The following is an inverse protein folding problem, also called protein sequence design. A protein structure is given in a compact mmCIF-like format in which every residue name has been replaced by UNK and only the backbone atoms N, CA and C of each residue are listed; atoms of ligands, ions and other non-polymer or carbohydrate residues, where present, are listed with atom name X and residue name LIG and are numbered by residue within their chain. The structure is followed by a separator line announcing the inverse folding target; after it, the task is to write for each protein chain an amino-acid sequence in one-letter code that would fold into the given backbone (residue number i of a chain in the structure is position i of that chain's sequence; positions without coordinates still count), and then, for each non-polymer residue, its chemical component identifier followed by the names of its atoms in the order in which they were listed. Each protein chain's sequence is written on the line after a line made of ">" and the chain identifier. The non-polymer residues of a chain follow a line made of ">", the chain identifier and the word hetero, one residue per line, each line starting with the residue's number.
data_IF_343695704083
#
_entry.id   IF_343695704083
#
_cell.length_a   1.000
_cell.length_b   1.000
_cell.length_c   1.000
_cell.angle_alpha   90.00
_cell.angle_beta   90.00
_cell.angle_gamma   90.00
#
_symmetry.space_group_name_H-M   'P 1'
#
loop_
_entity.id
_entity.type
_entity.pdbx_description
1 polymer ?
#
# COMPACT_ATOMS: atom_id res chain seq x y z
N UNK A 1 11.89 -12.46 -17.51
CA UNK A 1 13.29 -11.18 -17.76
C UNK A 1 12.47 -10.25 -16.93
N UNK A 2 12.95 -9.60 -15.76
CA UNK A 2 12.98 -8.63 -15.22
C UNK A 2 13.51 -7.35 -16.14
N UNK A 3 12.65 -6.48 -16.52
CA UNK A 3 13.82 -5.12 -16.66
C UNK A 3 14.44 -4.79 -16.15
N UNK A 4 15.25 -5.25 -15.76
CA UNK A 4 16.58 -4.70 -14.66
C UNK A 4 16.95 -2.90 -15.49
N UNK A 5 16.45 -1.53 -14.73
CA UNK A 5 16.67 -0.79 -14.76
C UNK A 5 17.60 -0.22 -15.30
N UNK A 6 18.37 0.54 -16.32
CA UNK A 6 19.79 -0.02 -17.26
C UNK A 6 20.77 1.13 -16.05
N UNK A 7 21.74 0.78 -15.79
CA UNK A 7 22.66 1.05 -14.66
C UNK A 7 22.53 2.29 -14.47
N UNK A 8 22.78 3.59 -15.86
CA UNK A 8 23.02 4.69 -16.34
C UNK A 8 21.44 5.28 -15.38
N UNK A 9 20.26 5.03 -15.58
CA UNK A 9 19.00 5.48 -14.87
C UNK A 9 18.95 5.86 -13.66
N UNK A 10 19.35 4.82 -12.64
CA UNK A 10 19.76 4.92 -11.06
C UNK A 10 20.41 5.46 -10.91
N UNK A 11 21.95 5.43 -11.91
CA UNK A 11 23.09 6.94 -11.75
C UNK A 11 22.03 8.07 -10.98
N UNK A 12 21.31 8.14 -12.26
CA UNK A 12 21.16 9.65 -12.93
C UNK A 12 20.11 10.11 -11.63
N UNK A 13 19.32 9.01 -11.55
CA UNK A 13 18.13 9.59 -10.15
C UNK A 13 19.11 10.12 -9.06
N UNK A 14 20.16 9.38 -8.55
CA UNK A 14 20.58 9.41 -7.34
C UNK A 14 21.39 10.65 -7.63
N UNK A 15 22.17 10.83 -8.83
CA UNK A 15 22.92 12.27 -8.88
C UNK A 15 22.14 14.17 -9.29
N UNK A 16 20.88 13.34 -9.63
CA UNK A 16 19.92 14.50 -9.01
C UNK A 16 19.45 14.80 -8.11
N UNK A 17 20.25 13.80 -6.74
CA UNK A 17 20.31 14.65 -5.44
C UNK A 17 18.62 14.04 -4.21
N UNK A 18 17.38 14.19 -5.00
CA UNK A 18 16.33 14.12 -4.28
C UNK A 18 15.56 12.80 -4.67
N UNK A 19 15.62 11.75 -4.18
CA UNK A 19 15.41 10.57 -4.56
C UNK A 19 13.59 10.65 -2.83
N UNK A 20 12.14 10.50 -3.62
CA UNK A 20 11.19 10.52 -2.79
C UNK A 20 11.61 10.06 -1.52
N UNK A 21 11.12 10.12 -0.32
CA UNK A 21 11.43 9.32 0.61
C UNK A 21 10.05 8.03 1.22
N UNK A 22 8.98 8.74 0.48
CA UNK A 22 8.19 7.89 0.24
C UNK A 22 6.96 8.22 -0.93
N UNK A 23 6.92 6.67 -1.52
CA UNK A 23 6.15 6.33 -2.99
C UNK A 23 4.93 6.04 -2.55
N UNK A 24 3.77 6.55 -3.13
CA UNK A 24 2.80 5.54 -3.24
C UNK A 24 2.12 5.24 -4.49
N UNK A 25 1.57 4.26 -4.74
CA UNK A 25 1.14 3.93 -5.61
C UNK A 25 -0.27 3.33 -6.05
N UNK A 26 -1.09 3.67 -7.11
CA UNK A 26 -2.25 2.84 -7.31
C UNK A 26 -2.16 1.80 -8.13
N UNK A 27 -1.95 0.61 -8.33
CA UNK A 27 -2.09 -0.38 -9.21
C UNK A 27 -3.08 -1.21 -9.70
N UNK A 28 -3.17 -0.18 -10.99
CA UNK A 28 -4.45 0.14 -12.67
C UNK A 28 -4.32 -1.21 -13.27
N UNK A 29 -5.57 -1.11 -13.84
CA UNK A 29 -4.80 -1.62 -14.96
C UNK A 29 -4.43 -3.72 -15.57
N UNK A 30 -4.83 -3.98 -14.25
CA UNK A 30 -4.37 -5.65 -14.24
C UNK A 30 -6.28 -6.09 -15.18
N UNK A 31 -7.11 -5.72 -14.66
CA UNK A 31 -8.06 -6.16 -15.55
C UNK A 31 -8.25 -6.05 -17.29
N UNK A 32 -7.76 -4.66 -17.28
CA UNK A 32 -7.88 -4.14 -18.77
C UNK A 32 -6.62 -5.20 -19.48
N UNK A 33 -5.47 -5.49 -18.81
CA UNK A 33 -4.37 -6.31 -19.81
C UNK A 33 -5.11 -7.51 -19.76
N UNK A 34 -5.69 -8.18 -18.97
CA UNK A 34 -6.38 -9.25 -19.19
C UNK A 34 -7.07 -9.73 -20.50
N UNK A 35 -8.03 -8.53 -20.42
CA UNK A 35 -9.52 -8.12 -21.26
C UNK A 35 -8.23 -8.23 -22.92
N UNK A 36 -7.34 -7.62 -22.68
CA UNK A 36 -6.29 -7.05 -24.16
C UNK A 36 -6.30 -8.48 -25.08
N UNK A 37 -6.02 -9.62 -23.63
CA UNK A 37 -5.25 -10.82 -24.07
C UNK A 37 -6.54 -11.64 -24.36
N UNK A 38 -7.72 -11.75 -24.10
CA UNK A 38 -8.87 -12.35 -23.53
C UNK A 38 -8.46 -13.64 -22.96
N UNK A 39 -8.20 -13.02 -21.42
CA UNK A 39 -7.61 -13.67 -20.52
C UNK A 39 -8.46 -13.47 -19.56
N UNK A 40 -9.29 -14.35 -18.58
CA UNK A 40 -9.97 -14.23 -17.31
C UNK A 40 -9.37 -13.22 -16.31
N UNK A 41 -9.69 -11.76 -15.80
CA UNK A 41 -9.13 -11.38 -14.89
C UNK A 41 -8.67 -11.56 -13.70
N UNK A 42 -8.43 -12.85 -13.15
CA UNK A 42 -7.34 -13.32 -12.04
C UNK A 42 -6.34 -13.47 -12.85
N UNK A 43 -5.84 -13.89 -14.19
CA UNK A 43 -4.61 -13.85 -14.57
C UNK A 43 -4.07 -12.08 -14.59
N UNK A 44 -4.69 -11.45 -15.39
CA UNK A 44 -4.37 -10.07 -14.61
C UNK A 44 -3.55 -9.36 -13.66
N UNK A 45 -4.40 -10.11 -12.09
CA UNK A 45 -3.79 -10.08 -11.35
C UNK A 45 -2.57 -11.15 -10.71
N UNK A 46 -2.65 -12.27 -10.96
CA UNK A 46 -1.81 -12.73 -10.94
C UNK A 46 -0.25 -12.25 -11.83
N UNK A 47 -0.03 -11.77 -12.95
CA UNK A 47 0.23 -11.06 -13.74
C UNK A 47 0.92 -9.75 -12.86
N UNK A 48 -0.16 -8.91 -12.12
CA UNK A 48 0.33 -7.71 -11.39
C UNK A 48 1.63 -8.09 -10.20
N UNK A 49 1.34 -9.44 -9.73
CA UNK A 49 2.42 -9.52 -8.52
C UNK A 49 3.62 -9.75 -8.88
N UNK A 50 3.95 -10.39 -10.14
CA UNK A 50 5.05 -10.05 -10.75
C UNK A 50 6.11 -8.41 -10.80
N UNK A 51 4.69 -7.65 -10.79
CA UNK A 51 5.25 -6.21 -11.04
C UNK A 51 5.42 -5.42 -9.27
N UNK A 52 4.63 -6.04 -8.83
CA UNK A 52 5.14 -5.87 -6.90
C UNK A 52 6.32 -6.11 -6.88
N UNK A 53 6.93 -7.20 -6.69
CA UNK A 53 8.09 -7.61 -6.91
C UNK A 53 9.46 -6.71 -7.39
N UNK A 54 9.36 -6.31 -8.84
CA UNK A 54 9.68 -5.41 -9.77
C UNK A 54 9.70 -4.19 -8.48
N UNK A 55 8.85 -3.72 -8.24
CA UNK A 55 8.96 -2.38 -8.39
C UNK A 55 9.17 -2.08 -6.42
N UNK A 56 8.89 -3.08 -5.49
CA UNK A 56 9.88 -3.53 -4.51
C UNK A 56 11.33 -3.68 -4.54
N UNK A 57 11.93 -3.98 -5.37
CA UNK A 57 13.25 -4.21 -5.87
C UNK A 57 13.77 -2.62 -6.49
N UNK A 58 13.11 -2.28 -7.49
CA UNK A 58 13.46 -0.73 -7.94
C UNK A 58 13.56 0.19 -6.75
N UNK A 59 12.49 0.23 -5.68
CA UNK A 59 12.53 0.76 -5.03
C UNK A 59 13.92 0.87 -3.43
N UNK A 60 14.07 -0.58 -3.42
CA UNK A 60 15.02 -0.71 -2.58
C UNK A 60 16.41 -0.09 -3.62
N UNK A 61 16.16 -0.31 -4.87
CA UNK A 61 17.49 0.06 -5.44
C UNK A 61 17.95 1.43 -5.42
N UNK A 62 16.75 2.51 -5.83
CA UNK A 62 16.17 3.76 -5.61
C UNK A 62 16.93 4.26 -4.55
N UNK A 63 16.85 3.77 -3.34
CA UNK A 63 17.10 3.91 -1.69
C UNK A 63 15.60 4.97 -1.71
N UNK A 64 14.46 4.45 -1.92
CA UNK A 64 13.00 4.54 -1.44
C UNK A 64 13.06 4.42 0.16
N UNK A 65 12.75 5.04 1.35
CA UNK A 65 12.56 4.44 2.55
C UNK A 65 11.37 3.76 2.56
N UNK A 66 9.92 4.35 2.32
CA UNK A 66 8.56 4.10 2.47
C UNK A 66 7.78 3.91 1.02
N UNK A 67 7.40 2.98 0.52
CA UNK A 67 6.68 2.03 -0.31
C UNK A 67 5.13 1.86 0.11
N UNK A 68 4.17 2.69 -0.48
CA UNK A 68 2.81 2.38 -0.70
C UNK A 68 2.09 1.66 -1.62
N UNK A 69 1.55 0.73 -1.44
CA UNK A 69 0.68 -0.01 -2.15
C UNK A 69 -1.10 -0.01 -2.56
N UNK A 70 -1.67 0.42 -2.84
CA UNK A 70 -3.23 0.29 -3.23
C UNK A 70 -3.48 -0.99 -3.51
N UNK A 71 -3.62 -2.12 -3.13
CA UNK A 71 -3.58 -3.37 -3.57
C UNK A 71 -5.30 -3.97 -3.25
N UNK A 72 -6.11 -3.57 -2.51
CA UNK A 72 -7.31 -4.18 -2.35
C UNK A 72 -8.36 -3.12 -1.51
N UNK A 73 -9.14 -1.91 -2.28
CA UNK A 73 -10.02 -0.65 -1.67
C UNK A 73 -11.42 -1.38 -1.15
N UNK A 74 -11.95 -0.88 -0.61
CA UNK A 74 -13.26 -1.08 0.22
C UNK A 74 -14.73 -1.22 -0.94
N UNK A 75 -14.18 -0.74 -1.81
CA UNK A 75 -15.10 -0.72 -3.04
C UNK A 75 -15.29 -1.85 -3.70
N UNK A 76 -13.83 -2.79 -3.36
CA UNK A 76 -13.97 -4.01 -4.52
C UNK A 76 -14.36 -5.15 -3.30
N UNK A 77 -15.23 -5.16 -2.50
CA UNK A 77 -15.67 -6.22 -1.47
C UNK A 77 -17.03 -6.01 -2.33
N UNK A 78 -17.53 -5.30 -2.87
CA UNK A 78 -18.70 -5.26 -4.68
C UNK A 78 -18.40 -6.15 -5.32
N UNK A 79 -17.43 -6.35 -5.83
CA UNK A 79 -17.26 -7.13 -6.45
C UNK A 79 -17.59 -8.56 -6.72
N UNK A 80 -18.06 -9.76 -8.03
CA UNK A 80 -18.36 -10.71 -7.63
C UNK A 80 -18.05 -11.71 -6.30
N UNK A 81 -18.53 -12.02 -5.85
CA UNK A 81 -17.69 -13.33 -4.66
C UNK A 81 -16.65 -14.13 -5.46
N UNK A 82 -16.66 -14.85 -6.23
CA UNK A 82 -15.87 -15.54 -7.20
C UNK A 82 -14.24 -14.49 -7.24
N UNK A 83 -14.43 -13.32 -7.70
CA UNK A 83 -13.61 -12.38 -7.91
C UNK A 83 -12.84 -12.32 -6.50
N UNK A 84 -13.26 -12.00 -5.68
CA UNK A 84 -12.95 -11.11 -4.15
C UNK A 84 -12.31 -12.60 -3.82
N UNK A 85 -12.85 -13.75 -3.66
CA UNK A 85 -12.31 -14.76 -3.38
C UNK A 85 -11.11 -15.35 -3.71
N UNK A 86 -10.95 -15.38 -5.11
CA UNK A 86 -9.77 -14.97 -5.88
C UNK A 86 -8.39 -13.91 -5.51
N UNK A 87 -9.27 -13.09 -5.38
CA UNK A 87 -8.08 -12.18 -4.86
C UNK A 87 -7.58 -12.22 -3.71
N UNK A 88 -8.15 -12.54 -2.61
CA UNK A 88 -7.78 -13.22 -1.27
C UNK A 88 -7.08 -14.13 -1.18
N UNK A 89 -7.40 -15.15 -2.42
CA UNK A 89 -6.13 -16.44 -2.41
C UNK A 89 -4.69 -16.21 -2.78
N UNK A 90 -4.57 -15.18 -4.09
CA UNK A 90 -3.80 -14.80 -4.53
C UNK A 90 -2.89 -13.58 -3.68
N UNK A 91 -3.21 -12.85 -2.45
CA UNK A 91 -2.82 -12.05 -1.12
C UNK A 91 -2.22 -12.87 -0.39
N UNK A 92 -2.73 -14.25 -0.15
CA UNK A 92 -1.80 -15.33 0.86
C UNK A 92 -0.97 -15.72 -0.23
N UNK A 93 -1.30 -16.49 -1.07
CA UNK A 93 -0.12 -16.90 -2.18
C UNK A 93 1.13 -16.36 -2.25
N UNK A 94 0.39 -14.79 -2.35
CA UNK A 94 1.87 -13.76 -2.62
C UNK A 94 2.45 -13.74 -1.38
N UNK A 95 1.76 -13.36 -0.13
CA UNK A 95 2.43 -13.45 1.30
C UNK A 95 3.47 -14.95 1.70
N UNK A 96 2.80 -15.66 1.63
CA UNK A 96 3.54 -17.25 1.53
C UNK A 96 4.39 -17.33 0.29
N UNK A 97 5.09 -17.19 -0.48
CA UNK A 97 6.02 -16.86 -1.37
C UNK A 97 6.88 -15.96 -1.51
N UNK A 98 6.51 -15.09 -0.84
CA UNK A 98 7.57 -13.83 -0.47
C UNK A 98 8.14 -13.37 0.59
N UNK A 99 7.46 -13.86 1.49
CA UNK A 99 7.68 -13.48 3.15
C UNK A 99 9.42 -13.61 3.45
N UNK A 100 10.17 -14.40 2.84
CA UNK A 100 11.56 -14.99 3.19
C UNK A 100 12.74 -14.06 2.80
N UNK A 101 11.90 -13.92 1.40
CA UNK A 101 12.35 -12.95 0.53
C UNK A 101 12.60 -11.49 0.44
N UNK A 102 11.49 -11.15 1.33
CA UNK A 102 11.14 -9.68 1.40
C UNK A 102 12.05 -9.57 2.83
N UNK A 103 12.32 -10.75 3.45
CA UNK A 103 12.78 -10.62 4.98
C UNK A 103 14.23 -10.60 4.73
N UNK A 104 15.24 -11.09 4.68
CA UNK A 104 16.27 -11.21 3.70
C UNK A 104 16.46 -10.10 3.06
N UNK A 105 15.98 -9.42 2.00
CA UNK A 105 15.88 -8.28 1.14
C UNK A 105 15.91 -6.87 2.61
N UNK A 106 15.61 -7.08 4.06
CA UNK A 106 15.71 -6.18 4.64
C UNK A 106 13.88 -5.38 4.48
N UNK A 107 13.47 -5.87 4.25
CA UNK A 107 11.92 -5.14 3.66
C UNK A 107 11.07 -5.37 4.81
N UNK A 108 10.31 -4.38 6.07
CA UNK A 108 9.53 -4.42 6.78
C UNK A 108 8.39 -4.10 6.29
N UNK A 109 7.38 -5.08 6.06
CA UNK A 109 5.90 -5.10 5.28
C UNK A 109 5.05 -4.93 6.77
N UNK A 110 3.91 -3.90 6.09
CA UNK A 110 2.49 -3.50 7.29
C UNK A 110 1.54 -3.75 5.94
N UNK A 111 0.52 -4.23 6.98
CA UNK A 111 -0.67 -4.40 5.74
C UNK A 111 -1.83 -3.14 6.76
N UNK A 112 -2.25 -2.31 6.16
CA UNK A 112 -2.98 -0.97 6.51
C UNK A 112 -4.48 -1.26 5.82
N UNK A 113 -5.71 -0.86 6.82
CA UNK A 113 -6.68 -1.22 6.25
C UNK A 113 -7.96 -1.28 7.19
N UNK A 114 -8.73 -2.68 7.22
CA UNK A 114 -9.87 -2.93 7.62
C UNK A 114 -9.64 -4.56 7.94
N UNK A 115 -8.53 -4.87 8.60
CA UNK A 115 -7.86 -6.27 8.28
C UNK A 115 -8.90 -7.10 8.78
N UNK A 116 -9.58 -6.59 9.85
CA UNK A 116 -10.62 -7.74 10.35
C UNK A 116 -11.93 -8.17 9.41
N UNK A 117 -11.87 -7.56 8.73
CA UNK A 117 -12.55 -7.88 7.06
C UNK A 117 -12.41 -9.10 6.32
N UNK A 118 -10.94 -9.59 6.66
CA UNK A 118 -10.26 -10.56 6.03
C UNK A 118 -10.63 -11.82 6.66
N UNK A 119 -10.93 -13.06 6.24
CA UNK A 119 -11.13 -14.58 6.66
C UNK A 119 -9.96 -15.51 7.17
N UNK A 120 -10.16 -16.04 8.19
CA UNK A 120 -8.94 -16.80 9.05
C UNK A 120 -7.64 -16.75 8.62
N UNK A 121 -7.57 -17.29 7.00
CA UNK A 121 -6.58 -17.76 6.13
C UNK A 121 -5.67 -16.42 6.45
N UNK A 122 -6.27 -15.57 5.30
CA UNK A 122 -5.34 -14.67 4.81
C UNK A 122 -4.97 -13.81 6.08
N UNK A 123 -5.80 -13.53 7.50
CA UNK A 123 -5.58 -13.10 8.25
C UNK A 123 -4.18 -13.20 8.92
N UNK A 124 -3.95 -14.42 9.18
CA UNK A 124 -3.28 -15.46 9.71
C UNK A 124 -1.76 -15.20 8.94
N UNK A 125 -1.84 -15.21 7.75
CA UNK A 125 -0.61 -15.09 6.67
C UNK A 125 -0.35 -13.72 7.07
N UNK A 126 -1.26 -12.59 6.90
CA UNK A 126 -0.96 -11.24 6.93
C UNK A 126 -0.14 -10.72 8.36
N UNK A 127 -0.73 -11.18 9.60
CA UNK A 127 -0.22 -11.32 10.71
C UNK A 127 1.45 -11.94 10.91
N UNK A 128 1.42 -13.10 10.47
CA UNK A 128 2.79 -14.03 10.44
C UNK A 128 4.18 -13.32 9.86
N UNK A 129 3.37 -12.46 8.15
CA UNK A 129 4.42 -11.67 7.46
C UNK A 129 4.85 -10.25 8.50
N UNK A 130 3.73 -9.68 8.75
CA UNK A 130 4.12 -8.66 9.42
C UNK A 130 5.35 -8.95 10.82
N UNK A 131 5.18 -10.36 11.87
CA UNK A 131 5.72 -10.55 12.49
C UNK A 131 6.76 -10.76 12.19
N UNK A 132 7.14 -11.89 11.38
CA UNK A 132 8.43 -11.98 10.89
C UNK A 132 9.71 -11.25 10.06
N UNK A 133 8.69 -9.70 9.66
CA UNK A 133 9.87 -8.86 8.82
C UNK A 133 9.31 -7.45 9.91
N UNK A 134 9.17 -7.55 11.28
CA UNK A 134 9.05 -6.74 11.83
C UNK A 134 10.30 -5.65 12.26
N UNK A 135 11.41 -6.58 12.37
CA UNK A 135 12.84 -6.01 12.84
C UNK A 135 13.51 -5.04 11.18
N UNK A 136 13.24 -5.54 10.05
CA UNK A 136 13.55 -4.92 9.01
C UNK A 136 13.75 -3.68 8.51
N UNK A 137 14.32 -2.41 8.47
CA UNK A 137 14.42 -0.77 8.30
C UNK A 137 15.23 -1.10 7.16
N UNK A 138 15.07 -1.03 5.83
CA UNK A 138 15.93 -0.93 4.77
C UNK A 138 14.72 -0.08 3.64
N UNK A 139 13.01 -0.99 3.86
CA UNK A 139 12.13 -0.28 2.92
C UNK A 139 11.21 -0.81 4.20
N UNK A 140 10.27 0.52 4.28
CA UNK A 140 8.79 -0.30 4.64
C UNK A 140 7.96 -0.04 3.43
N UNK A 141 7.41 -1.37 3.15
CA UNK A 141 6.16 -1.75 2.28
C UNK A 141 4.61 -1.92 2.85
N UNK A 142 4.18 -0.58 2.75
CA UNK A 142 2.90 -1.02 3.53
C UNK A 142 1.91 -1.25 2.26
N UNK A 143 1.27 -2.12 2.66
CA UNK A 143 -0.12 -2.35 1.68
C UNK A 143 -1.07 -2.25 1.86
N UNK A 144 -1.66 -1.50 1.68
CA UNK A 144 -3.02 -0.88 1.68
C UNK A 144 -4.51 -2.38 1.07
N UNK A 145 -5.40 -2.86 1.71
CA UNK A 145 -6.15 -4.01 1.77
C UNK A 145 -7.22 -3.95 2.90
N UNK A 146 -8.77 -3.35 1.90
CA UNK A 146 -9.70 -3.33 2.78
C UNK A 146 -9.25 -1.79 2.96
N UNK A 147 -9.07 -1.25 2.44
CA UNK A 147 -8.82 0.14 2.61
C UNK A 147 -9.66 1.07 2.17
N UNK A 148 -10.19 2.84 2.55
CA UNK A 148 -10.62 3.60 2.12
C UNK A 148 -10.69 4.81 2.89
N UNK A 149 -9.83 6.17 2.26
CA UNK A 149 -9.18 7.28 2.99
C UNK A 149 -10.79 7.76 3.73
N UNK A 150 -11.88 7.43 3.11
CA UNK A 150 -13.09 8.23 3.86
C UNK A 150 -13.25 7.50 4.81
N UNK A 151 -13.00 6.20 4.80
CA UNK A 151 -13.67 5.38 6.04
C UNK A 151 -12.41 5.44 7.17
N UNK A 152 -10.98 5.93 6.61
CA UNK A 152 -9.79 5.66 7.45
C UNK A 152 -10.17 7.37 8.68
N UNK A 153 -10.32 8.08 7.44
CA UNK A 153 -11.31 9.89 8.54
C UNK A 153 -12.20 9.49 9.27
N UNK A 154 -13.16 9.06 9.69
CA UNK A 154 -14.62 8.25 10.03
C UNK A 154 -13.68 7.80 11.60
N UNK A 155 -13.01 6.55 11.15
CA UNK A 155 -12.21 5.82 11.94
C UNK A 155 -11.53 6.78 13.33
N UNK A 156 -10.62 7.81 12.84
CA UNK A 156 -9.86 8.62 13.59
C UNK A 156 -10.79 9.58 14.02
N UNK A 157 -11.64 9.72 13.47
CA UNK A 157 -12.46 10.86 14.19
C UNK A 157 -13.41 10.08 15.58
N UNK A 158 -13.86 8.81 15.39
CA UNK A 158 -14.39 8.28 16.58
C UNK A 158 -13.40 7.65 17.51
N UNK A 159 -11.76 7.86 17.03
CA UNK A 159 -10.98 6.82 18.01
C UNK A 159 -10.95 8.44 18.81
N UNK A 160 -10.77 9.56 18.66
CA UNK A 160 -10.95 11.24 19.10
C UNK A 160 -11.74 11.56 19.77
N UNK A 161 -12.93 10.99 19.42
CA UNK A 161 -14.06 11.08 20.04
C UNK A 161 -14.28 10.80 21.98
N UNK A 162 -14.02 9.19 21.34
CA UNK A 162 -13.80 7.96 22.24
C UNK A 162 -12.90 8.55 23.47
N UNK A 163 -11.87 8.92 22.81
CA UNK A 163 -10.45 9.64 24.25
C UNK A 163 -11.28 10.64 24.64
N UNK A 164 -12.06 12.02 24.39
CA UNK A 164 -13.21 12.85 24.77
C UNK A 164 -13.53 12.51 25.42
N UNK A 165 -14.53 11.32 25.37
CA UNK A 165 -15.34 10.96 26.00
C UNK A 165 -14.59 10.53 27.42
N UNK A 166 -13.83 9.56 26.94
CA UNK A 166 -13.21 8.96 28.66
C UNK A 166 -11.80 10.14 29.48
N UNK A 167 -12.51 11.02 29.12
CA UNK A 167 -11.76 12.03 29.46
C UNK A 167 -10.25 12.01 29.30
N UNK A 168 -9.63 11.41 28.40
CA UNK A 168 -8.19 11.36 28.48
C UNK A 168 -7.77 13.09 27.14
N UNK A 169 -8.50 13.61 26.50
CA UNK A 169 -8.83 14.75 25.45
C UNK A 169 -9.75 15.50 25.84
N UNK A 170 -9.74 17.04 25.17
CA UNK A 170 -10.71 17.66 25.50
C UNK A 170 -10.90 18.35 23.50
N UNK A 171 -11.90 18.24 23.24
CA UNK A 171 -12.61 18.92 21.85
C UNK A 171 -11.08 19.99 21.55
N UNK A 172 -11.37 20.57 22.51
CA UNK A 172 -10.06 22.13 22.08
C UNK A 172 -8.38 21.63 21.86
N UNK A 173 -8.28 20.31 22.07
CA UNK A 173 -7.00 19.66 21.66
C UNK A 173 -6.84 18.97 20.82
N UNK A 174 -8.00 19.11 19.98
CA UNK A 174 -8.24 17.90 18.71
C UNK A 174 -7.44 19.27 17.42
N UNK A 175 -5.90 19.03 17.18
CA UNK A 175 -5.69 19.66 16.22
C UNK A 175 -4.84 18.57 14.81
N UNK A 176 -4.55 18.57 13.88
CA UNK A 176 -4.01 17.85 12.89
C UNK A 176 -3.08 17.05 13.03
N UNK A 177 -2.04 17.46 14.23
CA UNK A 177 -1.15 16.18 14.80
C UNK A 177 -1.79 15.17 15.43
N UNK A 178 -3.07 15.69 15.92
CA UNK A 178 -3.66 14.94 16.81
C UNK A 178 -4.50 13.59 16.06
N UNK A 179 -4.81 14.53 15.22
CA UNK A 179 -6.00 14.26 13.76
C UNK A 179 -5.27 12.95 13.29
N UNK A 180 -3.48 13.14 12.44
CA UNK A 180 -2.91 12.41 11.79
C UNK A 180 -2.51 11.16 12.45
N UNK A 181 -2.17 11.52 14.16
CA UNK A 181 -1.82 10.05 14.90
C UNK A 181 -3.18 9.16 15.06
N UNK A 182 -4.01 8.93 14.76
CA UNK A 182 -4.97 7.87 14.44
C UNK A 182 -5.42 7.85 13.10
N UNK A 183 -4.53 7.94 12.08
CA UNK A 183 -4.12 7.69 10.61
C UNK A 183 -3.60 6.27 11.18
N UNK A 184 -3.88 5.15 9.73
CA UNK A 184 -3.04 4.21 9.16
C UNK A 184 -1.70 4.60 9.20
N UNK A 185 -1.24 5.23 8.61
CA UNK A 185 -0.08 6.03 8.43
C UNK A 185 0.55 6.60 9.45
N UNK A 186 0.36 7.16 10.75
CA UNK A 186 0.45 7.69 11.56
C UNK A 186 2.66 8.16 12.27
N UNK A 187 3.09 6.85 11.85
CA UNK A 187 4.23 6.43 11.78
C UNK A 187 5.49 6.68 10.52
N UNK A 188 4.66 7.16 9.70
CA UNK A 188 5.20 7.58 8.26
C UNK A 188 5.01 8.95 7.67
N UNK A 189 6.12 9.17 6.96
CA UNK A 189 6.18 10.47 5.98
C UNK A 189 5.00 10.60 5.63
N UNK A 190 4.70 11.53 5.16
CA UNK A 190 3.73 11.71 3.96
C UNK A 190 4.17 11.40 2.49
N UNK A 191 3.21 11.10 1.77
CA UNK A 191 3.90 10.41 0.46
C UNK A 191 4.69 11.66 -0.60
N UNK A 192 5.82 11.59 -0.58
CA UNK A 192 6.40 12.75 -1.39
C UNK A 192 5.71 12.40 -3.23
N UNK A 193 5.49 11.37 -3.68
CA UNK A 193 5.11 10.73 -4.94
C UNK A 193 4.26 10.22 -4.89
N UNK A 194 2.91 10.37 -6.04
CA UNK A 194 1.94 8.89 -5.94
C UNK A 194 1.80 8.92 -7.82
N UNK A 195 1.96 7.94 -7.82
CA UNK A 195 2.19 7.15 -9.00
C UNK A 195 0.83 6.53 -9.15
N UNK A 196 0.14 6.60 -10.51
CA UNK A 196 -1.52 5.66 -11.08
C UNK A 196 -1.09 4.90 -12.21
N UNK A 197 -1.22 3.66 -12.22
CA UNK A 197 -0.96 2.87 -13.38
C UNK A 197 -1.97 2.85 -14.67
N UNK A 198 -2.03 2.58 -15.57
CA UNK A 198 -3.08 2.90 -16.85
C UNK A 198 -3.63 3.93 -17.31
N UNK A 199 -2.93 5.24 -16.92
CA UNK A 199 -3.30 6.54 -17.65
C UNK A 199 -4.67 6.99 -17.05
N UNK A 200 -4.96 6.59 -15.76
CA UNK A 200 -6.44 7.26 -15.08
C UNK A 200 -5.49 7.99 -14.13
N UNK A 201 -6.30 9.53 -13.79
CA UNK A 201 -6.03 11.04 -13.03
C UNK A 201 -6.66 10.81 -11.78
N UNK A 202 -7.46 9.70 -11.55
CA UNK A 202 -8.10 9.94 -9.88
C UNK A 202 -7.47 9.28 -9.10
N UNK A 203 -7.58 9.96 -7.48
CA UNK A 203 -6.69 9.21 -6.15
C UNK A 203 -7.58 8.02 -6.10
N UNK A 204 -9.02 7.70 -6.24
CA UNK A 204 -9.94 6.65 -6.16
C UNK A 204 -10.01 6.23 -4.65
N UNK A 205 -10.19 7.01 -3.69
CA UNK A 205 -10.39 7.10 -2.02
C UNK A 205 -8.91 6.78 -1.49
N UNK A 206 -8.07 6.88 -2.10
CA UNK A 206 -6.58 6.79 -1.42
C UNK A 206 -6.00 7.63 -1.04
N UNK A 207 -5.52 7.52 0.34
CA UNK A 207 -4.38 8.32 1.45
C UNK A 207 -4.77 9.78 1.14
N UNK A 208 -6.28 10.14 0.99
CA UNK A 208 -6.79 11.54 1.15
C UNK A 208 -6.36 12.69 1.96
N UNK A 209 -6.12 12.63 2.94
CA UNK A 209 -5.25 13.01 4.15
C UNK A 209 -4.09 13.12 3.93
N UNK A 210 -3.17 12.52 3.36
CA UNK A 210 -1.59 11.97 3.62
C UNK A 210 -1.14 12.74 1.90
N UNK A 211 -2.27 13.21 1.02
CA UNK A 211 -1.71 13.46 -0.26
C UNK A 211 -2.08 14.94 -0.91
N UNK A 212 -2.39 15.77 0.62
CA UNK A 212 -2.68 16.88 -0.13
C UNK A 212 -1.89 17.64 -0.26
N UNK A 213 -0.71 17.52 -0.22
CA UNK A 213 0.70 18.40 -0.39
C UNK A 213 1.52 17.66 -1.42
N UNK A 214 1.36 16.39 -1.70
CA UNK A 214 2.22 15.46 -2.87
C UNK A 214 2.35 16.10 -4.24
N UNK A 215 3.61 15.58 -4.63
CA UNK A 215 3.66 15.58 -6.02
C UNK A 215 2.88 14.03 -6.87
N UNK A 216 2.14 14.89 -7.85
CA UNK A 216 1.19 13.51 -8.34
C UNK A 216 2.00 13.48 -9.92
N UNK A 217 2.27 12.21 -9.96
CA UNK A 217 2.75 11.95 -11.66
C UNK A 217 1.79 10.78 -11.92
N UNK A 218 1.14 11.18 -13.56
CA UNK A 218 -0.05 9.97 -13.68
C UNK A 218 0.90 9.42 -14.97
#
# INVERSE_FOLDING_TARGET
>A
MGAVAPAGLLSQIRAQGSVPRHVAIIMDGNGRWARDRMLPRPFGHRSGMKSVREVVEGAIEAGVAVLSLFAFSQENWQRPAGEVSALMSLLEEYIQNEANELDEQGVQVRMLGELERLADAPAAAVERVMRQTAHNSRLRLNLFISYGARAELVRAARLLSEEVAGGRLTPAQIDEERFASKLFTADCPDPDLLIRTSGEQRISNFLLWQLEIGRAHV
#
